data_IF_379963514352
#
_entry.id   IF_379963514352
#
_cell.length_a   1.000
_cell.length_b   1.000
_cell.length_c   1.000
_cell.angle_alpha   90.00
_cell.angle_beta   90.00
_cell.angle_gamma   90.00
#
_symmetry.space_group_name_H-M   'P 1'
#
loop_
_entity.id
_entity.type
_entity.pdbx_description
1 polymer ?
#
# COMPACT_ATOMS: atom_id res chain seq x y z
N UNK A 1 31.66 -57.81 5.22
CA UNK A 1 30.88 -56.87 3.85
C UNK A 1 30.73 -55.38 4.93
N UNK A 2 32.07 -54.62 4.72
CA UNK A 2 32.41 -53.14 5.48
C UNK A 2 32.90 -52.05 4.86
N UNK A 3 33.09 -52.17 3.29
CA UNK A 3 33.77 -51.35 2.53
C UNK A 3 33.36 -51.30 1.29
N UNK A 4 31.82 -51.09 1.06
CA UNK A 4 31.58 -50.96 -0.06
C UNK A 4 30.35 -49.83 0.13
N UNK A 5 30.22 -49.25 1.18
CA UNK A 5 29.22 -48.17 1.85
C UNK A 5 30.30 -46.41 1.68
N UNK A 6 31.16 -47.07 2.13
CA UNK A 6 32.64 -45.48 1.56
C UNK A 6 32.44 -44.86 0.52
N UNK A 7 32.13 -45.95 -0.69
CA UNK A 7 32.35 -45.07 -2.14
C UNK A 7 31.08 -44.19 -2.24
N UNK A 8 29.74 -44.90 -1.92
CA UNK A 8 28.31 -44.20 -2.23
C UNK A 8 28.31 -43.14 -1.39
N UNK A 9 28.57 -42.63 -0.50
CA UNK A 9 28.99 -41.77 0.81
C UNK A 9 30.09 -40.04 0.12
N UNK A 10 31.12 -40.38 -0.53
CA UNK A 10 31.49 -39.43 -1.29
C UNK A 10 31.21 -39.25 -2.35
N UNK A 11 29.76 -39.80 -3.29
CA UNK A 11 29.24 -39.48 -4.23
C UNK A 11 27.84 -38.62 -3.96
N UNK A 12 27.64 -38.80 -2.91
CA UNK A 12 26.13 -37.49 -2.67
C UNK A 12 26.92 -36.68 -1.96
N UNK A 13 28.30 -36.56 -1.99
CA UNK A 13 28.59 -35.20 -1.44
C UNK A 13 28.69 -34.08 -2.89
N UNK A 14 28.81 -34.21 -3.85
CA UNK A 14 28.96 -33.12 -4.65
C UNK A 14 26.83 -33.82 -5.13
N UNK A 15 25.91 -33.03 -4.27
CA UNK A 15 25.05 -32.57 -4.63
C UNK A 15 25.66 -31.33 -5.40
N UNK A 16 25.34 -31.43 -6.82
CA UNK A 16 25.52 -29.97 -7.50
C UNK A 16 24.79 -28.99 -6.89
N UNK A 17 25.31 -28.00 -5.77
CA UNK A 17 24.45 -26.66 -5.87
C UNK A 17 24.91 -26.49 -7.29
N UNK A 18 23.42 -26.00 -7.90
CA UNK A 18 23.17 -25.66 -9.32
C UNK A 18 23.63 -23.97 -8.86
N UNK A 19 24.69 -24.00 -8.56
CA UNK A 19 25.72 -22.38 -8.46
C UNK A 19 24.49 -21.48 -9.43
N UNK A 20 23.82 -20.34 -9.38
CA UNK A 20 23.11 -19.98 -10.12
C UNK A 20 24.47 -19.02 -10.58
N UNK A 21 23.78 -18.65 -12.04
CA UNK A 21 25.46 -17.43 -12.10
C UNK A 21 25.68 -16.50 -11.53
N UNK A 22 26.80 -15.77 -11.18
CA UNK A 22 27.06 -14.61 -10.51
C UNK A 22 25.90 -13.52 -11.46
N UNK A 23 26.06 -13.51 -12.54
CA UNK A 23 24.65 -12.43 -13.53
C UNK A 23 23.23 -12.78 -12.41
N UNK A 24 22.66 -14.40 -12.40
CA UNK A 24 21.33 -14.19 -12.09
C UNK A 24 20.72 -13.65 -10.86
N UNK A 25 22.16 -14.08 -9.78
CA UNK A 25 22.24 -13.64 -8.56
C UNK A 25 22.35 -12.09 -8.69
N UNK A 26 22.92 -11.31 -9.42
CA UNK A 26 22.75 -9.83 -8.97
C UNK A 26 21.49 -9.59 -9.95
N UNK A 27 21.09 -9.85 -10.63
CA UNK A 27 19.99 -9.96 -11.39
C UNK A 27 18.31 -10.07 -10.18
N UNK A 28 18.37 -11.12 -9.75
CA UNK A 28 17.30 -11.57 -8.44
C UNK A 28 17.55 -10.55 -7.45
N UNK A 29 19.16 -10.50 -6.98
CA UNK A 29 18.92 -9.00 -5.82
C UNK A 29 18.30 -7.77 -6.46
N UNK A 30 18.90 -7.09 -7.88
CA UNK A 30 18.39 -5.89 -8.48
C UNK A 30 16.49 -6.08 -8.33
N UNK A 31 15.77 -7.47 -8.51
CA UNK A 31 14.85 -7.53 -8.91
C UNK A 31 13.92 -7.16 -7.06
N UNK A 32 14.77 -7.99 -6.03
CA UNK A 32 14.17 -8.10 -5.03
C UNK A 32 14.31 -6.79 -4.61
N UNK A 33 15.08 -5.83 -4.41
CA UNK A 33 15.38 -4.58 -4.25
C UNK A 33 14.25 -3.59 -5.64
N UNK A 34 13.93 -3.74 -6.13
CA UNK A 34 12.93 -3.33 -7.05
C UNK A 34 11.88 -3.56 -6.33
N UNK A 35 11.45 -4.42 -6.20
CA UNK A 35 10.16 -5.02 -5.12
C UNK A 35 9.80 -4.47 -4.01
N UNK A 36 11.01 -4.52 -3.10
CA UNK A 36 10.94 -3.55 -1.66
C UNK A 36 10.29 -2.41 -2.10
N UNK A 37 11.39 -1.43 -3.02
CA UNK A 37 11.13 -0.17 -3.02
C UNK A 37 9.67 -0.23 -3.56
N UNK A 38 9.48 -1.07 -4.53
CA UNK A 38 8.03 -0.53 -5.35
C UNK A 38 6.86 -0.83 -4.01
N UNK A 39 6.78 -1.67 -2.81
CA UNK A 39 6.05 -2.27 -1.97
C UNK A 39 5.79 -0.68 -1.21
N UNK A 40 7.35 -0.06 -1.04
CA UNK A 40 7.38 1.09 -0.03
C UNK A 40 6.60 2.03 -0.46
N UNK A 41 6.95 2.16 -1.95
CA UNK A 41 6.20 3.15 -2.58
C UNK A 41 4.25 3.17 -2.53
N UNK A 42 4.14 2.19 -3.10
CA UNK A 42 2.82 1.84 -2.88
C UNK A 42 1.97 2.46 -1.34
N UNK A 43 3.04 1.72 -0.12
CA UNK A 43 2.21 1.42 1.00
C UNK A 43 2.36 3.33 1.09
N UNK A 44 3.41 3.92 0.68
CA UNK A 44 3.42 6.11 1.49
C UNK A 44 2.26 6.62 0.25
N UNK A 45 2.34 5.82 -1.12
CA UNK A 45 0.81 6.48 -1.72
C UNK A 45 0.07 6.22 -0.70
N UNK A 46 -0.92 5.21 -0.68
CA UNK A 46 -1.60 5.02 -0.09
C UNK A 46 -1.94 6.11 1.75
N UNK A 47 -1.21 5.69 2.06
CA UNK A 47 -1.19 6.77 3.46
C UNK A 47 -1.17 8.25 2.88
N UNK A 48 -0.78 8.67 2.00
CA UNK A 48 -0.76 10.24 1.37
C UNK A 48 -2.41 10.31 1.02
N UNK A 49 -2.97 9.25 0.54
CA UNK A 49 -4.51 9.75 0.08
C UNK A 49 -5.43 9.23 1.30
N UNK A 50 -4.97 8.37 1.68
CA UNK A 50 -6.15 7.33 2.94
C UNK A 50 -5.05 7.79 4.42
N UNK A 51 -5.44 8.69 5.32
CA UNK A 51 -4.62 8.47 6.33
C UNK A 51 -5.51 7.29 7.59
N UNK A 52 -6.49 6.91 6.82
CA UNK A 52 -6.94 5.95 8.27
C UNK A 52 -6.43 4.66 8.17
N UNK A 53 -6.02 4.20 8.59
CA UNK A 53 -4.96 2.78 8.83
C UNK A 53 -6.26 1.54 8.92
N UNK A 54 -7.43 1.89 9.38
CA UNK A 54 -8.42 0.66 9.26
C UNK A 54 -8.70 0.29 8.15
N UNK A 55 -9.03 1.49 7.16
CA UNK A 55 -9.32 1.42 5.83
C UNK A 55 -8.68 0.82 4.75
N UNK A 56 -7.05 1.67 4.82
CA UNK A 56 -5.69 1.10 4.19
C UNK A 56 -6.05 -0.11 4.63
N UNK A 57 -6.13 -0.95 5.90
CA UNK A 57 -5.84 -2.66 5.63
C UNK A 57 -6.90 -3.18 5.16
N UNK A 58 -8.45 -2.51 4.97
CA UNK A 58 -9.06 -3.29 4.77
C UNK A 58 -9.31 -3.30 3.02
N UNK A 59 -8.10 -2.52 1.88
CA UNK A 59 -7.84 -2.93 0.62
C UNK A 59 -8.75 -1.45 0.23
N UNK A 60 -8.98 -0.58 0.78
CA UNK A 60 -9.62 0.55 0.56
C UNK A 60 -9.12 1.83 0.63
N UNK A 61 -9.36 2.53 -0.29
CA UNK A 61 -8.95 4.22 -0.52
C UNK A 61 -9.65 5.17 0.40
N UNK A 62 -10.97 4.49 -0.36
CA UNK A 62 -12.31 5.61 -0.59
C UNK A 62 -12.67 5.67 0.99
N UNK A 63 -12.32 7.01 1.56
CA UNK A 63 -13.39 7.46 2.85
C UNK A 63 -14.98 6.31 3.00
N UNK A 64 -15.48 6.17 4.02
CA UNK A 64 -16.56 6.13 3.68
C UNK A 64 -17.78 7.33 4.14
N UNK A 65 -19.29 7.27 4.00
CA UNK A 65 -19.60 8.69 3.82
C UNK A 65 -19.70 9.13 5.86
N UNK A 66 -18.92 10.55 6.14
CA UNK A 66 -18.55 11.15 7.16
C UNK A 66 -17.83 10.73 8.08
N UNK A 67 -16.96 9.22 7.41
CA UNK A 67 -15.62 8.92 8.18
C UNK A 67 -14.61 9.95 7.56
N UNK A 68 -14.59 10.69 6.53
CA UNK A 68 -14.05 11.36 6.09
C UNK A 68 -12.85 12.57 7.31
N UNK A 69 -11.95 13.02 7.66
CA UNK A 69 -11.11 13.64 8.86
C UNK A 69 -11.98 15.23 8.65
N UNK A 70 -12.39 15.58 7.56
CA UNK A 70 -12.54 17.00 7.23
C UNK A 70 -14.00 16.86 7.33
N UNK A 71 -15.05 16.17 6.66
CA UNK A 71 -16.47 16.04 7.02
C UNK A 71 -16.31 15.74 8.93
N UNK A 72 -15.66 14.98 9.52
CA UNK A 72 -15.86 14.97 11.09
C UNK A 72 -15.73 16.11 11.45
N UNK A 73 -14.59 17.00 11.13
CA UNK A 73 -14.46 18.49 11.37
C UNK A 73 -15.16 19.46 11.33
N UNK A 74 -16.00 19.69 10.05
CA UNK A 74 -16.85 20.30 10.16
C UNK A 74 -17.98 20.28 10.81
N UNK A 75 -18.80 18.83 10.88
CA UNK A 75 -19.69 18.35 11.34
C UNK A 75 -19.38 18.91 13.51
N UNK A 76 -17.97 18.72 13.74
CA UNK A 76 -18.06 18.97 14.83
C UNK A 76 -18.15 20.87 15.42
N UNK A 77 -17.50 21.16 14.47
CA UNK A 77 -17.96 23.04 14.17
C UNK A 77 -18.89 23.22 14.02
N UNK A 78 -20.30 22.63 13.08
CA UNK A 78 -21.79 22.84 13.06
C UNK A 78 -22.14 22.44 14.89
N UNK A 79 -21.81 21.48 15.36
CA UNK A 79 -22.30 21.14 16.60
C UNK A 79 -21.98 22.38 17.72
N UNK A 80 -20.76 22.67 17.93
CA UNK A 80 -20.12 23.78 18.98
C UNK A 80 -20.82 25.16 18.01
N UNK A 81 -21.20 25.88 16.74
CA UNK A 81 -22.34 26.98 16.17
C UNK A 81 -23.11 27.42 17.43
N UNK A 82 -23.86 26.47 17.83
CA UNK A 82 -25.14 27.14 18.85
C UNK A 82 -24.44 27.94 20.49
N UNK A 83 -23.29 27.00 20.91
CA UNK A 83 -22.28 27.35 21.72
C UNK A 83 -21.53 28.78 21.70
N UNK A 84 -21.28 29.08 20.99
CA UNK A 84 -20.27 30.08 20.03
C UNK A 84 -20.99 31.84 20.39
N UNK A 85 -20.40 32.95 20.72
CA UNK A 85 -21.22 34.02 20.23
C UNK A 85 -21.05 34.53 19.04
N UNK A 86 -22.63 34.86 19.05
CA UNK A 86 -23.05 35.72 17.45
C UNK A 86 -22.13 36.18 16.75
N UNK A 87 -21.08 37.24 17.29
CA UNK A 87 -20.47 37.86 16.63
C UNK A 87 -19.10 37.06 16.27
N UNK A 88 -19.20 35.83 16.37
CA UNK A 88 -18.11 34.79 15.67
C UNK A 88 -18.64 33.96 14.43
N UNK A 89 -19.61 33.80 14.46
CA UNK A 89 -20.57 33.17 13.33
C UNK A 89 -20.13 32.89 12.20
N UNK A 90 -20.18 34.49 11.85
CA UNK A 90 -19.98 34.46 10.18
C UNK A 90 -18.41 33.37 10.16
N UNK A 91 -17.07 34.18 10.93
CA UNK A 91 -15.94 32.90 10.90
C UNK A 91 -16.12 31.53 10.94
N UNK A 92 -17.03 30.78 11.77
CA UNK A 92 -17.30 29.63 11.79
C UNK A 92 -18.05 29.20 10.55
N UNK A 93 -19.05 29.63 10.13
CA UNK A 93 -19.91 29.31 8.90
C UNK A 93 -18.85 29.32 7.68
N UNK A 94 -17.58 30.46 7.43
CA UNK A 94 -16.96 30.24 6.41
C UNK A 94 -15.91 28.93 6.97
N UNK A 95 -15.49 28.93 8.17
CA UNK A 95 -14.72 27.85 8.25
C UNK A 95 -15.39 26.47 7.75
N UNK A 96 -16.38 26.09 8.09
CA UNK A 96 -17.26 25.10 8.21
C UNK A 96 -17.24 25.14 6.43
N UNK A 97 -17.96 26.29 5.74
CA UNK A 97 -17.71 25.73 4.21
C UNK A 97 -16.34 25.43 3.51
N UNK A 98 -15.34 25.83 4.27
CA UNK A 98 -13.67 25.63 3.67
C UNK A 98 -13.95 23.96 4.03
N UNK A 99 -13.67 23.86 5.00
CA UNK A 99 -13.47 22.36 5.64
C UNK A 99 -14.56 21.53 4.87
N UNK A 100 -15.79 21.39 4.64
CA UNK A 100 -16.69 20.66 3.58
C UNK A 100 -16.02 20.63 2.25
N UNK A 101 -15.76 21.81 1.35
CA UNK A 101 -14.86 21.99 0.76
C UNK A 101 -13.62 20.95 0.33
N UNK A 102 -13.06 21.19 1.42
CA UNK A 102 -11.64 20.17 1.46
C UNK A 102 -11.81 18.57 1.64
N UNK A 103 -12.97 18.43 2.26
CA UNK A 103 -13.67 16.70 2.01
C UNK A 103 -14.62 16.69 0.59
N UNK A 104 -14.86 17.23 -0.01
CA UNK A 104 -15.29 17.56 -1.26
C UNK A 104 -13.79 16.89 -2.81
N UNK A 105 -12.74 17.74 -2.01
CA UNK A 105 -12.08 17.72 -2.93
C UNK A 105 -10.82 16.60 -2.77
N UNK A 106 -10.95 16.01 -1.39
CA UNK A 106 -10.40 14.72 -1.02
C UNK A 106 -11.42 13.82 -1.24
N UNK A 107 -12.26 13.45 -1.32
CA UNK A 107 -13.17 12.50 -2.03
C UNK A 107 -12.82 12.38 -3.34
N UNK A 108 -13.07 13.89 -4.42
CA UNK A 108 -12.58 13.75 -5.61
C UNK A 108 -11.60 12.91 -6.12
N UNK A 109 -10.38 13.10 -4.98
CA UNK A 109 -9.00 13.13 -5.37
C UNK A 109 -8.95 11.30 -5.22
N UNK A 110 -9.60 10.59 -4.67
CA UNK A 110 -9.76 9.57 -3.84
C UNK A 110 -10.51 8.51 -4.83
N UNK A 111 -11.73 9.53 -5.54
CA UNK A 111 -12.22 8.48 -6.60
C UNK A 111 -10.92 8.57 -7.82
N UNK A 112 -10.82 9.96 -8.19
CA UNK A 112 -10.18 10.44 -9.86
C UNK A 112 -8.75 9.62 -9.64
N UNK A 113 -7.96 8.99 -8.62
CA UNK A 113 -6.81 8.56 -8.47
C UNK A 113 -6.74 6.84 -8.07
N UNK A 114 -8.25 6.21 -8.05
CA UNK A 114 -8.46 4.78 -7.49
C UNK A 114 -8.52 4.07 -9.11
N UNK A 115 -8.14 4.83 -10.42
CA UNK A 115 -7.75 4.82 -11.82
C UNK A 115 -6.60 4.15 -11.84
N UNK A 116 -5.44 5.18 -11.55
CA UNK A 116 -4.09 5.09 -11.32
C UNK A 116 -3.44 4.20 -10.71
N UNK A 117 -4.03 3.21 -9.43
CA UNK A 117 -2.95 2.39 -9.30
C UNK A 117 -3.29 1.29 -10.36
N UNK A 118 -3.08 0.26 -10.88
CA UNK A 118 -3.38 -0.74 -12.04
C UNK A 118 -2.89 -1.63 -10.87
N UNK A 119 -4.49 -2.56 -10.45
CA UNK A 119 -4.12 -3.90 -9.67
C UNK A 119 -3.28 -4.65 -11.10
N UNK A 120 -3.03 -4.27 -12.40
CA UNK A 120 -2.04 -5.53 -13.11
C UNK A 120 -0.47 -5.72 -12.29
N UNK A 121 -0.30 -4.76 -10.99
CA UNK A 121 1.26 -4.76 -10.93
C UNK A 121 1.05 -6.27 -9.81
N UNK A 122 -0.24 -6.81 -9.24
CA UNK A 122 -0.59 -7.96 -8.54
C UNK A 122 -0.39 -9.09 -9.54
N UNK A 123 -1.01 -8.70 -10.58
CA UNK A 123 -1.30 -9.96 -11.96
C UNK A 123 -0.13 -10.74 -12.28
N UNK A 124 0.97 -9.53 -12.30
CA UNK A 124 1.82 -10.16 -13.33
C UNK A 124 3.52 -10.34 -12.26
N UNK A 125 3.43 -10.96 -11.07
CA UNK A 125 4.39 -11.65 -9.89
C UNK A 125 3.86 -12.78 -9.63
N UNK A 126 2.69 -12.90 -10.01
CA UNK A 126 2.22 -14.42 -9.72
C UNK A 126 2.62 -15.38 -11.41
N UNK A 127 2.65 -14.81 -12.21
CA UNK A 127 2.62 -15.16 -13.93
C UNK A 127 4.33 -15.35 -13.53
N UNK A 128 4.80 -14.30 -13.19
CA UNK A 128 6.43 -14.53 -13.60
C UNK A 128 6.76 -16.12 -12.64
N UNK A 129 6.59 -16.18 -11.43
CA UNK A 129 7.05 -17.36 -10.51
C UNK A 129 6.25 -18.71 -11.06
N UNK A 130 5.26 -18.08 -11.61
CA UNK A 130 4.26 -19.83 -12.71
C UNK A 130 5.12 -20.51 -13.52
N UNK A 131 6.06 -18.59 -14.26
CA UNK A 131 6.44 -19.39 -15.71
C UNK A 131 8.16 -19.74 -15.19
N UNK A 132 8.68 -19.86 -13.80
CA UNK A 132 10.26 -20.21 -13.81
C UNK A 132 10.02 -21.46 -13.23
N UNK A 133 9.29 -22.25 -13.07
CA UNK A 133 8.73 -23.47 -12.40
C UNK A 133 7.90 -24.34 -13.21
N UNK A 134 8.62 -24.56 -14.56
CA UNK A 134 8.26 -25.74 -15.24
C UNK A 134 9.54 -26.51 -16.15
#
# INVERSE_FOLDING_TARGET
>A
MRRFWSRFADRSSNLEKTQMSPEFLDLTKKYDTYKECNDVLVERLEASIQQNQAVIAGGKIIDAPNENPFEKFSNSLFSLYSCIPSNKHSCIQSWISTTQNLAKVQREHQVNHFFFLPQSSFKMSLQIYSATFH
#
